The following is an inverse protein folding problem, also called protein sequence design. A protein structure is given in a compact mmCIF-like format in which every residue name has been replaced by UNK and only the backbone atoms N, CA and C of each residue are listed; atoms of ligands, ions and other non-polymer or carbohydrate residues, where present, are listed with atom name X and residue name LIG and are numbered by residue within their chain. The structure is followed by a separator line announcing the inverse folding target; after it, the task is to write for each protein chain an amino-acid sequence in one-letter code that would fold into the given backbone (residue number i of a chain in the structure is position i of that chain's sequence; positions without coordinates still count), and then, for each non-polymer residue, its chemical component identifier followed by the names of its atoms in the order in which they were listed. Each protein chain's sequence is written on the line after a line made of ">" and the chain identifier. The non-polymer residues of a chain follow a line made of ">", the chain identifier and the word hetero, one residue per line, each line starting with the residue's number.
data_IF_064737636380
#
_entry.id   IF_064737636380
#
_cell.length_a   1.000
_cell.length_b   1.000
_cell.length_c   1.000
_cell.angle_alpha   90.00
_cell.angle_beta   90.00
_cell.angle_gamma   90.00
#
_symmetry.space_group_name_H-M   'P 1'
#
loop_
_entity.id
_entity.type
_entity.pdbx_description
1 polymer ?
#
# COMPACT_ATOMS: atom_id res chain seq x y z
N UNK A 1 6.95 30.39 37.81
CA UNK A 1 5.54 28.84 38.40
C UNK A 1 5.40 28.38 37.15
N UNK A 2 4.83 28.74 35.99
CA UNK A 2 4.74 27.40 34.63
C UNK A 2 6.49 26.95 34.56
N UNK A 3 7.20 27.46 34.74
CA UNK A 3 8.55 26.78 34.20
C UNK A 3 8.61 25.63 35.20
N UNK A 4 8.15 25.43 36.36
CA UNK A 4 8.54 24.58 37.72
C UNK A 4 7.76 23.83 37.54
N UNK A 5 6.46 23.74 37.15
CA UNK A 5 5.42 23.23 37.14
C UNK A 5 5.62 21.79 35.88
N UNK A 6 6.37 22.70 34.44
CA UNK A 6 7.15 21.53 33.56
C UNK A 6 8.08 20.52 34.16
N UNK A 7 9.08 21.42 34.74
CA UNK A 7 9.56 20.67 35.43
C UNK A 7 9.52 19.36 36.45
N UNK A 8 8.60 19.44 37.02
CA UNK A 8 7.79 18.93 37.71
C UNK A 8 7.27 17.82 37.19
N UNK A 9 6.60 18.02 36.02
CA UNK A 9 6.27 17.08 35.12
C UNK A 9 7.00 16.57 33.59
N UNK A 10 7.85 16.33 34.05
CA UNK A 10 8.54 15.89 33.02
C UNK A 10 8.09 14.94 32.37
N UNK A 11 8.35 13.73 33.39
CA UNK A 11 7.75 12.78 32.44
C UNK A 11 6.62 12.36 31.91
N UNK A 12 5.25 13.46 31.99
CA UNK A 12 4.30 13.67 31.04
C UNK A 12 4.45 14.40 30.06
N UNK A 13 5.48 15.01 29.49
CA UNK A 13 5.77 15.63 27.97
C UNK A 13 6.48 14.34 27.13
N UNK A 14 5.79 14.77 26.40
CA UNK A 14 5.48 13.63 24.61
C UNK A 14 6.74 14.44 24.14
N UNK A 15 7.76 13.97 23.89
CA UNK A 15 9.01 14.27 23.02
C UNK A 15 9.25 14.02 21.97
N UNK A 16 8.54 13.21 21.47
CA UNK A 16 8.81 12.41 20.32
C UNK A 16 8.54 13.05 18.82
N UNK A 17 7.67 14.38 19.11
CA UNK A 17 7.21 15.63 17.68
C UNK A 17 7.55 16.73 18.01
N UNK A 18 7.08 17.69 17.45
CA UNK A 18 6.41 19.11 17.51
C UNK A 18 5.19 19.22 18.53
N UNK A 19 4.31 18.63 17.45
CA UNK A 19 2.65 18.71 18.16
C UNK A 19 2.66 17.96 19.12
N UNK A 20 2.62 16.50 19.52
CA UNK A 20 2.94 15.85 20.84
C UNK A 20 3.82 16.87 22.00
N UNK A 21 4.75 16.86 21.74
CA UNK A 21 5.46 17.96 23.17
C UNK A 21 4.35 19.32 23.16
N UNK A 22 3.92 20.30 22.33
CA UNK A 22 2.80 21.44 22.18
C UNK A 22 1.80 20.60 23.16
N UNK A 23 1.26 20.03 22.11
CA UNK A 23 -0.15 19.56 22.92
C UNK A 23 0.02 19.06 24.56
N UNK A 24 0.92 18.11 24.89
CA UNK A 24 1.67 17.83 26.40
C UNK A 24 1.65 18.92 27.42
N UNK A 25 2.32 19.69 26.55
CA UNK A 25 3.02 21.53 27.48
C UNK A 25 1.59 22.04 27.72
N UNK A 26 0.64 21.69 26.70
CA UNK A 26 -1.08 22.97 26.82
C UNK A 26 -1.75 21.79 27.97
N UNK A 27 -1.90 21.05 27.98
CA UNK A 27 -2.29 19.96 29.01
C UNK A 27 -1.68 19.89 30.11
N UNK A 28 -0.38 20.12 30.25
CA UNK A 28 0.66 19.53 32.52
C UNK A 28 -0.01 21.39 32.43
N UNK A 29 -0.09 22.53 31.97
CA UNK A 29 -0.69 23.63 31.96
C UNK A 29 -1.90 24.19 31.81
N UNK A 30 -2.44 23.29 31.67
CA UNK A 30 -4.21 23.16 31.91
C UNK A 30 -4.73 24.69 31.02
N UNK A 31 -3.93 24.74 29.81
CA UNK A 31 -4.30 25.97 29.17
C UNK A 31 -5.68 25.97 28.18
N UNK A 32 -6.82 26.84 28.15
CA UNK A 32 -7.82 27.28 27.99
C UNK A 32 -7.61 28.11 26.60
N UNK A 33 -9.26 27.88 26.18
CA UNK A 33 -9.08 28.90 24.67
C UNK A 33 -9.77 30.50 25.34
N UNK A 34 -9.07 30.62 26.55
CA UNK A 34 -9.50 31.59 27.14
C UNK A 34 -8.65 33.06 26.27
N UNK A 35 -8.94 34.33 26.14
CA UNK A 35 -8.12 35.52 25.74
C UNK A 35 -6.31 35.47 26.11
N UNK A 36 -6.51 35.30 27.50
CA UNK A 36 -5.27 34.95 28.89
C UNK A 36 -4.40 33.96 28.00
N UNK A 37 -4.96 32.92 28.08
CA UNK A 37 -4.63 31.71 27.45
C UNK A 37 -3.73 31.52 26.16
N UNK A 38 -4.50 32.75 25.22
CA UNK A 38 -4.08 32.34 23.72
C UNK A 38 -2.52 33.21 23.65
N UNK A 39 -1.90 34.13 24.67
CA UNK A 39 -0.58 34.62 24.87
C UNK A 39 -0.01 33.70 25.19
N UNK A 40 -0.24 33.29 25.81
CA UNK A 40 0.62 32.35 26.50
C UNK A 40 1.08 31.13 25.74
N UNK A 41 0.10 30.50 24.92
CA UNK A 41 0.12 29.58 24.03
C UNK A 41 0.71 30.21 22.48
N UNK A 42 0.80 31.08 22.23
CA UNK A 42 1.66 31.95 21.19
C UNK A 42 3.29 32.07 21.77
N UNK A 43 3.09 32.29 23.17
CA UNK A 43 4.54 32.33 23.08
C UNK A 43 5.38 30.96 23.63
N UNK A 44 4.71 30.19 24.11
CA UNK A 44 4.68 28.39 23.92
C UNK A 44 5.33 28.26 22.52
N UNK A 45 4.17 28.52 21.72
CA UNK A 45 4.57 28.23 20.55
C UNK A 45 5.81 28.76 19.34
N UNK A 46 6.14 30.05 20.08
CA UNK A 46 7.22 30.41 19.40
C UNK A 46 8.52 29.82 19.54
N UNK A 47 8.46 29.87 20.94
CA UNK A 47 9.54 29.33 21.63
C UNK A 47 9.87 27.45 21.16
N UNK A 48 8.94 26.85 21.07
CA UNK A 48 8.95 25.68 20.38
C UNK A 48 9.52 25.78 19.07
N UNK A 49 8.80 26.65 18.28
CA UNK A 49 9.18 26.77 16.58
C UNK A 49 10.89 27.04 17.01
N UNK A 50 11.57 28.26 17.69
CA UNK A 50 12.83 28.19 18.04
C UNK A 50 13.37 27.58 18.51
N UNK A 51 13.13 25.94 19.39
CA UNK A 51 13.11 25.05 19.67
C UNK A 51 13.90 23.95 18.69
N UNK A 52 12.96 24.11 18.14
CA UNK A 52 13.05 22.67 16.65
C UNK A 52 13.65 23.52 15.35
N UNK A 53 13.87 24.70 15.54
CA UNK A 53 15.12 25.26 14.27
C UNK A 53 16.25 25.45 14.61
N UNK A 54 16.78 25.09 16.00
CA UNK A 54 17.66 25.68 16.93
C UNK A 54 18.64 24.44 16.85
N UNK A 55 17.77 23.31 18.01
CA UNK A 55 18.35 21.99 18.14
C UNK A 55 18.21 21.05 17.24
N UNK A 56 19.22 20.84 16.51
CA UNK A 56 19.95 19.58 15.80
C UNK A 56 19.99 18.49 16.87
N UNK A 57 19.32 17.91 17.34
CA UNK A 57 19.57 16.44 18.24
C UNK A 57 19.82 15.32 17.05
N UNK A 58 21.38 15.20 17.31
CA UNK A 58 21.76 13.81 16.57
C UNK A 58 21.13 12.53 17.18
N UNK A 59 20.03 12.58 16.66
CA UNK A 59 19.19 11.04 17.90
C UNK A 59 19.98 9.64 16.37
N UNK A 60 20.99 9.20 16.86
CA UNK A 60 21.59 7.93 16.33
C UNK A 60 20.84 7.14 14.98
N UNK A 61 21.48 7.26 14.14
CA UNK A 61 20.13 7.33 12.81
C UNK A 61 19.81 5.68 12.61
N UNK A 62 19.76 4.90 13.05
CA UNK A 62 19.47 3.54 13.00
C UNK A 62 18.46 2.96 12.63
N UNK A 63 17.23 3.84 12.83
CA UNK A 63 16.24 3.17 12.38
C UNK A 63 14.90 4.72 11.77
N UNK A 64 14.36 4.20 10.97
CA UNK A 64 13.56 5.06 10.46
C UNK A 64 12.72 5.83 10.47
N UNK A 65 12.25 5.67 12.29
CA UNK A 65 11.50 6.12 13.16
C UNK A 65 12.07 7.38 13.28
N UNK A 66 13.44 7.58 13.91
CA UNK A 66 14.16 8.34 14.51
C UNK A 66 14.74 9.79 13.15
N UNK A 67 14.21 9.63 11.82
CA UNK A 67 14.55 9.71 10.65
C UNK A 67 14.47 11.33 11.09
N UNK A 68 15.03 12.39 10.64
CA UNK A 68 15.15 13.95 11.41
C UNK A 68 13.77 14.60 11.23
N UNK A 69 13.40 14.48 9.71
CA UNK A 69 12.26 15.27 9.62
C UNK A 69 10.75 14.52 10.27
N UNK A 70 10.62 13.33 10.90
CA UNK A 70 9.55 12.79 11.78
C UNK A 70 9.49 13.48 12.98
N UNK A 71 10.32 14.34 13.56
CA UNK A 71 9.67 15.75 14.38
C UNK A 71 8.69 16.13 13.71
N UNK A 72 8.57 16.75 12.85
CA UNK A 72 7.30 17.17 11.83
C UNK A 72 6.24 16.62 11.88
N UNK A 73 6.11 15.44 12.10
CA UNK A 73 5.40 14.12 11.41
C UNK A 73 3.60 14.21 11.93
N UNK A 74 2.69 14.19 11.61
CA UNK A 74 1.51 14.45 11.82
C UNK A 74 0.67 13.10 10.51
N UNK A 75 -0.68 12.84 11.42
CA UNK A 75 -1.32 12.59 10.38
C UNK A 75 -1.81 12.97 9.46
N UNK A 76 -1.73 14.10 9.22
CA UNK A 76 -2.39 14.79 7.85
C UNK A 76 -1.41 14.65 6.99
N UNK A 77 0.28 14.53 7.25
CA UNK A 77 0.95 13.74 6.10
C UNK A 77 0.80 12.72 5.20
N UNK A 78 0.34 12.10 5.91
CA UNK A 78 -0.06 10.49 5.34
C UNK A 78 -1.72 10.94 4.86
N UNK A 79 -2.50 11.99 5.12
CA UNK A 79 -3.76 12.37 4.09
C UNK A 79 -3.74 13.50 3.52
N UNK A 80 -5.05 14.13 3.55
CA UNK A 80 -5.13 15.65 2.88
C UNK A 80 -3.96 16.53 3.18
N UNK A 81 -3.61 17.42 2.29
CA UNK A 81 -2.98 18.86 2.34
C UNK A 81 -4.12 19.65 2.97
N UNK A 82 -4.24 20.32 3.85
CA UNK A 82 -5.08 21.54 4.16
C UNK A 82 -4.45 23.07 4.06
N UNK A 83 -3.13 22.77 3.74
CA UNK A 83 -2.11 24.45 3.88
C UNK A 83 -0.74 24.30 2.70
N UNK A 84 -1.74 24.01 1.63
CA UNK A 84 -1.21 23.45 0.54
C UNK A 84 -0.15 25.41 0.02
N UNK A 85 -1.00 26.46 0.47
CA UNK A 85 -0.69 27.43 0.46
C UNK A 85 0.71 28.20 0.97
N UNK A 86 1.13 27.46 2.24
CA UNK A 86 2.37 27.65 2.84
C UNK A 86 3.87 27.39 2.45
N UNK A 87 4.53 28.28 2.24
CA UNK A 87 5.86 27.65 2.71
C UNK A 87 6.53 26.72 3.19
N UNK A 88 7.35 25.55 2.73
CA UNK A 88 7.74 24.54 3.50
C UNK A 88 8.48 24.84 4.79
N UNK A 89 8.98 26.01 5.20
CA UNK A 89 9.58 26.41 6.17
C UNK A 89 8.13 26.96 7.38
N UNK A 90 6.80 26.98 7.11
CA UNK A 90 6.11 27.05 7.81
C UNK A 90 5.11 26.36 7.76
N UNK A 91 4.86 25.31 6.73
CA UNK A 91 3.78 23.91 7.01
C UNK A 91 3.93 23.30 7.95
N UNK A 92 5.00 22.74 8.44
CA UNK A 92 4.60 22.13 10.55
C UNK A 92 4.01 22.77 10.74
N UNK A 93 4.14 24.06 11.31
CA UNK A 93 3.26 25.06 12.42
C UNK A 93 2.35 25.18 11.66
N UNK A 94 1.90 25.35 10.36
CA UNK A 94 0.52 26.28 10.15
C UNK A 94 -0.73 25.44 10.69
N UNK A 95 -1.66 25.66 10.29
CA UNK A 95 -3.20 25.12 10.30
C UNK A 95 -3.44 25.79 9.60
N UNK A 96 -5.08 25.46 8.95
CA UNK A 96 -6.11 26.13 8.56
C UNK A 96 -6.99 26.37 9.27
N UNK A 97 -8.11 27.58 9.05
CA UNK A 97 -9.06 27.80 10.08
C UNK A 97 -9.94 26.72 11.17
N UNK A 98 -9.67 25.79 10.22
CA UNK A 98 -10.60 24.77 11.09
C UNK A 98 -9.34 24.05 12.38
N UNK A 99 -8.39 24.74 12.14
CA UNK A 99 -7.08 24.50 12.82
C UNK A 99 -6.54 22.67 12.32
N UNK A 100 -6.44 22.10 10.97
CA UNK A 100 -6.28 21.02 10.58
C UNK A 100 -4.61 21.68 9.14
N UNK A 101 -3.87 20.76 10.02
CA UNK A 101 -2.44 20.94 8.95
C UNK A 101 -2.51 19.89 7.82
N UNK A 102 -1.27 19.66 7.19
CA UNK A 102 -0.98 19.39 5.82
C UNK A 102 0.22 18.63 5.99
N UNK A 103 0.65 18.54 4.57
CA UNK A 103 2.06 18.00 4.44
C UNK A 103 2.72 18.70 5.35
N UNK A 104 3.78 18.37 6.29
CA UNK A 104 4.69 18.97 6.57
C UNK A 104 5.90 19.65 5.87
N UNK A 105 6.53 18.34 4.59
CA UNK A 105 7.46 18.57 3.64
C UNK A 105 8.60 17.95 4.30
N UNK A 106 8.87 17.92 5.33
CA UNK A 106 10.12 17.45 6.36
C UNK A 106 9.77 15.68 6.16
N UNK A 107 9.05 15.38 6.82
CA UNK A 107 8.89 13.86 7.47
C UNK A 107 9.37 12.77 6.14
N UNK A 108 9.69 11.65 6.90
CA UNK A 108 9.25 10.25 5.90
C UNK A 108 8.59 10.35 5.26
N UNK A 109 7.25 10.53 5.28
CA UNK A 109 6.09 10.27 5.08
C UNK A 109 6.12 11.59 3.22
N UNK A 110 6.57 12.57 4.19
CA UNK A 110 6.26 13.54 2.45
C UNK A 110 7.61 13.32 1.69
N UNK A 111 8.72 12.92 2.17
CA UNK A 111 9.99 12.36 0.99
C UNK A 111 9.76 10.93 0.67
N UNK A 112 8.93 10.36 1.11
CA UNK A 112 9.20 8.96 0.43
C UNK A 112 7.54 9.49 -0.81
N UNK A 113 6.64 9.87 -0.37
CA UNK A 113 5.52 9.54 -0.96
C UNK A 113 4.77 11.08 -1.96
N UNK A 114 6.13 11.96 -1.28
CA UNK A 114 6.17 13.43 -2.32
C UNK A 114 5.13 14.23 -1.56
N UNK A 115 5.01 15.70 -1.55
CA UNK A 115 4.14 16.52 -1.60
C UNK A 115 3.96 18.41 -2.43
N UNK A 116 3.54 19.10 -2.08
CA UNK A 116 3.88 20.20 -2.83
C UNK A 116 3.44 21.37 -1.90
N UNK A 117 3.84 22.12 -1.84
CA UNK A 117 3.71 23.54 -1.48
C UNK A 117 4.24 25.08 -2.00
N UNK A 118 3.75 26.06 -1.88
CA UNK A 118 4.04 27.45 -2.21
C UNK A 118 4.63 28.05 -3.34
N UNK A 119 6.37 27.24 -2.46
CA UNK A 119 7.52 27.73 -3.28
C UNK A 119 8.31 26.44 -3.90
N UNK A 120 7.53 25.32 -3.44
CA UNK A 120 8.59 24.24 -3.52
C UNK A 120 7.38 22.58 -4.06
N UNK A 121 8.24 21.96 -5.17
CA UNK A 121 7.02 20.97 -5.24
C UNK A 121 8.31 19.82 -5.64
N UNK A 122 8.07 18.56 -4.30
CA UNK A 122 8.36 17.33 -4.23
C UNK A 122 7.97 16.40 -4.94
N UNK A 123 8.56 15.45 -5.70
CA UNK A 123 8.46 14.41 -6.31
C UNK A 123 8.75 13.10 -5.02
N UNK A 124 7.88 12.05 -5.00
CA UNK A 124 8.61 11.25 -3.78
C UNK A 124 9.41 10.28 -3.86
N UNK A 125 9.72 9.68 -3.72
CA UNK A 125 11.07 8.94 -3.80
C UNK A 125 10.70 7.08 -4.13
N UNK A 126 9.39 7.22 -3.59
CA UNK A 126 8.68 5.87 -3.49
C UNK A 126 7.39 5.50 -4.28
N UNK A 127 8.03 4.50 -5.73
CA UNK A 127 6.45 4.51 -6.77
C UNK A 127 6.56 2.80 -6.55
N UNK A 128 4.53 3.10 -6.18
CA UNK A 128 4.21 1.84 -6.69
C UNK A 128 3.94 1.58 -8.03
N UNK A 129 3.93 0.61 -8.49
CA UNK A 129 3.44 -0.31 -10.18
C UNK A 129 1.67 -0.36 -9.46
N UNK A 130 0.93 -0.75 -10.63
CA UNK A 130 -0.07 -1.75 -10.61
C UNK A 130 -0.12 -2.94 -10.22
N UNK A 131 -0.97 -3.63 -9.62
CA UNK A 131 -1.01 -4.35 -8.90
C UNK A 131 -1.41 -5.60 -10.15
N UNK A 132 -1.07 -6.29 -10.72
CA UNK A 132 -1.20 -7.16 -11.77
C UNK A 132 -1.63 -9.03 -10.99
N UNK A 133 -2.49 -9.13 -11.34
CA UNK A 133 -3.61 -10.47 -10.84
C UNK A 133 -2.55 -11.64 -11.41
N UNK A 134 -1.65 -12.28 -10.77
CA UNK A 134 -0.51 -13.43 -10.48
C UNK A 134 -1.34 -14.78 -10.71
N UNK A 135 -2.39 -15.23 -9.83
CA UNK A 135 -3.04 -16.41 -9.55
C UNK A 135 -4.92 -15.91 -9.63
N UNK A 136 -5.64 -16.44 -10.20
CA UNK A 136 -6.69 -15.75 -9.97
C UNK A 136 -7.84 -17.08 -9.41
N UNK A 137 -8.67 -17.26 -8.37
CA UNK A 137 -9.44 -18.28 -7.85
C UNK A 137 -10.82 -18.70 -8.40
N UNK A 138 -10.99 -20.05 -9.04
CA UNK A 138 -11.97 -20.31 -10.13
C UNK A 138 -12.63 -21.46 -8.76
N UNK A 139 -13.87 -21.47 -8.77
CA UNK A 139 -14.68 -22.83 -8.51
C UNK A 139 -14.66 -23.70 -9.64
N UNK A 140 -14.30 -25.20 -9.37
CA UNK A 140 -14.65 -25.92 -10.01
C UNK A 140 -14.92 -27.17 -9.47
N UNK A 141 -15.61 -28.57 -10.58
CA UNK A 141 -16.37 -29.11 -9.88
C UNK A 141 -15.27 -30.20 -8.91
N UNK A 142 -13.34 -29.85 -8.95
CA UNK A 142 -12.25 -30.70 -8.49
C UNK A 142 -12.16 -29.70 -7.25
N UNK A 143 -13.18 -28.77 -7.06
CA UNK A 143 -12.65 -27.90 -5.96
C UNK A 143 -12.19 -26.44 -6.32
N UNK A 144 -11.24 -25.34 -5.32
CA UNK A 144 -10.57 -24.27 -6.13
C UNK A 144 -9.65 -24.48 -6.52
N UNK A 145 -9.35 -24.14 -8.23
CA UNK A 145 -8.32 -23.90 -8.92
C UNK A 145 -8.13 -22.53 -9.10
N UNK A 146 -6.48 -22.00 -9.50
CA UNK A 146 -6.02 -20.67 -9.21
C UNK A 146 -5.66 -20.75 -11.11
N UNK A 147 -6.32 -20.13 -11.70
CA UNK A 147 -6.29 -19.59 -13.31
C UNK A 147 -4.62 -18.87 -12.99
N UNK A 148 -3.93 -19.02 -14.17
CA UNK A 148 -2.90 -17.84 -14.55
C UNK A 148 -2.60 -18.35 -15.94
N UNK A 149 -1.75 -17.31 -16.98
CA UNK A 149 -1.29 -17.50 -17.89
C UNK A 149 0.55 -17.87 -17.71
N UNK A 150 0.52 -18.53 -19.13
CA UNK A 150 2.30 -18.27 -19.27
C UNK A 150 2.70 -16.82 -19.29
N UNK A 151 2.68 -16.10 -20.23
CA UNK A 151 2.95 -14.50 -20.00
C UNK A 151 2.96 -13.99 -18.71
N UNK A 152 2.23 -14.48 -17.67
CA UNK A 152 1.97 -13.85 -16.33
C UNK A 152 3.16 -14.07 -15.83
N UNK A 153 2.90 -15.75 -15.76
CA UNK A 153 4.38 -16.33 -15.12
C UNK A 153 5.84 -15.75 -15.54
N UNK A 154 5.86 -15.56 -16.57
CA UNK A 154 7.18 -14.90 -17.04
C UNK A 154 7.40 -13.73 -16.78
N UNK A 155 6.49 -12.50 -16.75
CA UNK A 155 6.58 -11.61 -16.14
C UNK A 155 6.87 -11.05 -15.11
N UNK A 156 6.51 -12.48 -14.18
CA UNK A 156 6.99 -12.17 -12.97
C UNK A 156 8.91 -12.28 -12.59
N UNK A 157 9.17 -12.97 -13.30
CA UNK A 157 11.01 -12.54 -13.57
C UNK A 157 11.53 -11.28 -14.39
N UNK A 158 10.97 -11.23 -15.41
CA UNK A 158 11.02 -9.68 -15.92
C UNK A 158 11.19 -8.61 -15.38
N UNK A 159 12.59 -8.34 -14.39
CA UNK A 159 13.17 -7.42 -14.00
C UNK A 159 12.41 -5.77 -14.48
N UNK A 160 11.59 -5.29 -13.67
CA UNK A 160 10.83 -3.86 -13.77
C UNK A 160 10.69 -3.61 -15.26
N UNK A 161 9.50 -3.86 -15.75
CA UNK A 161 8.78 -3.53 -16.52
C UNK A 161 9.62 -2.78 -18.04
N UNK A 162 10.04 -3.70 -18.87
CA UNK A 162 10.48 -3.21 -20.25
C UNK A 162 9.14 -4.10 -20.88
N UNK A 163 8.28 -3.32 -21.82
CA UNK A 163 7.71 -3.59 -22.74
C UNK A 163 8.37 -4.06 -23.39
N UNK A 164 8.39 -5.72 -23.52
CA UNK A 164 8.88 -6.57 -24.92
C UNK A 164 7.84 -7.05 -24.62
N UNK A 165 6.39 -6.94 -25.68
CA UNK A 165 5.99 -7.18 -26.69
C UNK A 165 7.08 -8.28 -27.43
N UNK A 166 7.25 -9.61 -26.77
CA UNK A 166 7.94 -10.18 -28.07
C UNK A 166 7.14 -10.73 -28.49
N UNK A 167 6.89 -10.31 -30.11
CA UNK A 167 6.50 -11.04 -31.04
C UNK A 167 7.35 -11.62 -31.76
N UNK A 168 7.66 -12.77 -31.21
CA UNK A 168 8.75 -14.21 -31.36
C UNK A 168 8.31 -14.84 -30.91
N UNK A 169 7.04 -15.67 -31.13
CA UNK A 169 6.89 -17.47 -30.94
C UNK A 169 5.85 -17.38 -32.23
N UNK A 170 6.94 -17.44 -33.28
CA UNK A 170 6.63 -18.21 -34.57
C UNK A 170 6.63 -19.83 -34.01
N UNK A 171 6.12 -20.37 -33.81
CA UNK A 171 6.14 -22.03 -33.28
C UNK A 171 4.66 -22.46 -33.69
N UNK A 172 4.09 -23.41 -35.54
CA UNK A 172 3.56 -24.19 -35.58
C UNK A 172 3.06 -25.41 -34.37
N UNK A 173 1.94 -25.39 -33.86
CA UNK A 173 1.17 -26.44 -33.49
C UNK A 173 -0.60 -26.21 -33.57
N UNK A 174 -1.15 -26.48 -34.72
CA UNK A 174 -2.56 -27.11 -34.13
C UNK A 174 -3.23 -26.05 -32.76
N UNK A 175 -3.55 -24.78 -33.11
CA UNK A 175 -4.21 -23.73 -32.53
C UNK A 175 -5.94 -24.71 -32.00
N UNK A 176 -5.61 -25.43 -30.63
CA UNK A 176 -6.91 -25.68 -29.78
C UNK A 176 -6.53 -24.33 -29.02
N UNK A 177 -7.78 -23.28 -29.17
CA UNK A 177 -7.86 -22.09 -28.63
C UNK A 177 -7.87 -21.93 -27.44
N UNK A 178 -8.87 -23.34 -26.82
CA UNK A 178 -9.83 -23.31 -25.44
C UNK A 178 -8.98 -24.32 -24.98
N UNK A 179 -7.64 -24.42 -24.98
CA UNK A 179 -6.62 -25.65 -23.97
C UNK A 179 -6.00 -25.23 -22.90
N UNK A 180 -6.71 -25.84 -22.15
CA UNK A 180 -5.43 -25.53 -21.05
C UNK A 180 -4.78 -26.41 -20.50
N UNK A 181 -3.54 -26.12 -19.67
CA UNK A 181 -2.56 -27.33 -19.00
C UNK A 181 -1.87 -26.76 -17.93
N UNK A 182 -1.94 -28.55 -16.86
CA UNK A 182 -1.60 -28.36 -15.32
C UNK A 182 -0.43 -29.12 -15.24
N UNK A 183 0.10 -29.22 -13.71
CA UNK A 183 1.27 -29.56 -13.91
C UNK A 183 1.08 -30.92 -13.09
N UNK A 184 0.19 -31.31 -12.45
CA UNK A 184 -0.36 -32.40 -11.67
C UNK A 184 -1.53 -33.48 -12.35
N UNK A 185 -1.36 -34.40 -12.29
CA UNK A 185 -3.14 -35.94 -12.36
C UNK A 185 -3.98 -34.73 -11.70
N UNK A 186 -5.20 -34.58 -12.26
CA UNK A 186 -6.41 -34.02 -11.42
C UNK A 186 -7.20 -35.35 -11.35
N UNK A 187 -6.47 -36.77 -11.91
CA UNK A 187 -8.02 -37.60 -11.28
C UNK A 187 -6.80 -38.67 -11.95
N UNK A 188 -7.07 -39.86 -10.96
CA UNK A 188 -6.16 -41.15 -11.44
C UNK A 188 -6.29 -41.59 -12.93
N UNK A 189 -4.90 -41.59 -13.18
CA UNK A 189 -4.79 -42.04 -14.77
C UNK A 189 -4.63 -40.96 -15.72
N UNK A 190 -5.50 -39.89 -15.59
CA UNK A 190 -5.95 -38.97 -16.81
C UNK A 190 -4.68 -38.00 -16.88
N UNK A 191 -4.16 -38.01 -18.31
CA UNK A 191 -2.70 -37.37 -18.87
C UNK A 191 -3.71 -35.91 -19.77
N UNK A 192 -5.15 -36.02 -20.05
CA UNK A 192 -5.80 -35.09 -20.65
C UNK A 192 -7.36 -35.20 -20.19
N UNK A 193 -8.03 -33.82 -20.03
CA UNK A 193 -9.48 -34.16 -19.77
C UNK A 193 -9.99 -32.83 -19.89
N UNK A 194 -11.24 -32.87 -19.08
CA UNK A 194 -11.77 -31.62 -19.08
C UNK A 194 -12.16 -30.65 -17.36
N UNK A 195 -12.00 -29.63 -17.29
CA UNK A 195 -12.30 -28.72 -16.60
C UNK A 195 -13.45 -27.70 -16.66
N UNK A 196 -14.17 -27.39 -15.42
CA UNK A 196 -15.01 -26.35 -15.63
C UNK A 196 -14.04 -25.04 -15.02
N UNK A 197 -14.29 -24.16 -15.43
CA UNK A 197 -13.66 -22.75 -14.71
C UNK A 197 -14.76 -21.55 -14.66
N UNK A 198 -15.57 -21.92 -13.68
CA UNK A 198 -16.94 -21.26 -13.61
C UNK A 198 -18.06 -21.99 -14.35
N UNK A 199 -18.18 -21.17 -15.16
CA UNK A 199 -19.39 -21.69 -16.77
C UNK A 199 -18.66 -22.35 -17.63
N UNK A 200 -17.78 -22.54 -17.83
CA UNK A 200 -16.58 -22.13 -18.67
C UNK A 200 -16.39 -23.66 -18.80
N UNK A 201 -16.36 -25.10 -19.50
CA UNK A 201 -16.20 -26.20 -19.81
C UNK A 201 -14.87 -26.30 -20.71
N UNK A 202 -14.09 -26.23 -20.56
CA UNK A 202 -12.30 -26.59 -21.06
C UNK A 202 -11.82 -27.79 -21.07
N UNK A 203 -11.33 -28.30 -21.95
CA UNK A 203 -10.47 -29.52 -22.38
C UNK A 203 -8.94 -29.11 -21.51
N UNK A 204 -8.25 -29.59 -21.08
CA UNK A 204 -7.04 -29.91 -20.27
C UNK A 204 -6.06 -30.93 -21.03
N UNK A 205 -4.66 -30.50 -20.77
CA UNK A 205 -3.66 -31.35 -20.82
C UNK A 205 -2.57 -31.23 -19.91
N UNK A 206 -1.94 -32.23 -19.76
CA UNK A 206 -0.96 -32.49 -18.44
C UNK A 206 0.31 -32.15 -19.21
N UNK A 207 1.11 -30.87 -18.54
CA UNK A 207 2.29 -30.06 -19.37
C UNK A 207 3.64 -30.67 -18.69
N UNK A 208 4.59 -30.97 -19.48
CA UNK A 208 5.93 -31.41 -19.05
C UNK A 208 6.91 -30.71 -19.36
N UNK A 209 5.92 -28.93 -19.62
CA UNK A 209 7.44 -28.02 -19.26
C UNK A 209 7.94 -27.96 -18.28
N UNK A 210 9.11 -28.44 -17.59
CA UNK A 210 9.39 -28.89 -16.37
C UNK A 210 10.49 -26.87 -16.25
N UNK A 211 10.57 -25.80 -16.90
CA UNK A 211 11.09 -24.44 -16.75
C UNK A 211 10.07 -24.07 -16.17
N UNK A 212 8.51 -24.07 -16.37
CA UNK A 212 7.42 -23.71 -16.28
C UNK A 212 7.05 -23.86 -14.82
N UNK A 213 7.08 -25.02 -14.94
CA UNK A 213 6.95 -25.65 -13.85
C UNK A 213 7.31 -25.33 -12.18
N UNK A 214 9.26 -25.14 -12.69
CA UNK A 214 9.94 -24.75 -11.77
C UNK A 214 9.81 -23.50 -10.78
N UNK A 215 9.37 -22.41 -11.99
CA UNK A 215 8.97 -20.75 -11.92
C UNK A 215 7.28 -21.06 -10.84
N UNK A 216 7.29 -21.87 -11.49
CA UNK A 216 5.10 -21.43 -10.74
C UNK A 216 6.05 -22.20 -9.08
N UNK A 217 6.51 -23.36 -8.88
CA UNK A 217 6.76 -23.55 -7.54
C UNK A 217 7.78 -22.48 -6.68
N UNK A 218 8.42 -22.09 -7.18
CA UNK A 218 9.34 -21.06 -6.44
C UNK A 218 8.42 -19.75 -6.06
N UNK A 219 7.32 -19.26 -6.79
CA UNK A 219 6.06 -18.83 -6.74
C UNK A 219 5.04 -19.36 -5.46
N UNK A 220 4.66 -20.45 -5.57
CA UNK A 220 4.08 -20.77 -4.62
C UNK A 220 4.65 -21.29 -2.83
N UNK A 221 6.04 -21.83 -3.39
CA UNK A 221 6.77 -21.59 -1.84
C UNK A 221 6.92 -20.28 -0.92
N UNK A 222 7.09 -19.15 -1.49
CA UNK A 222 7.04 -17.97 -1.43
C UNK A 222 5.53 -17.85 -0.58
N UNK A 223 3.94 -18.05 -1.39
CA UNK A 223 3.09 -17.82 -0.47
C UNK A 223 2.52 -18.28 1.39
N UNK A 224 2.06 -17.68 1.85
CA UNK A 224 2.20 -17.75 3.27
C UNK A 224 0.90 -19.24 3.53
N UNK A 225 0.11 -19.95 2.29
CA UNK A 225 -0.50 -20.96 1.97
C UNK A 225 -0.29 -21.56 1.54
N UNK A 226 -0.37 -22.96 1.74
CA UNK A 226 -0.23 -24.08 0.77
C UNK A 226 -0.87 -24.34 -0.39
N UNK A 227 -0.80 -23.59 -1.24
CA UNK A 227 -0.84 -23.93 -2.77
C UNK A 227 0.25 -25.27 -3.16
N UNK A 228 -0.22 -26.02 -4.15
CA UNK A 228 0.58 -27.09 -4.83
C UNK A 228 0.25 -26.85 -6.03
N UNK A 229 1.59 -27.50 -7.25
CA UNK A 229 0.69 -27.27 -8.84
C UNK A 229 -0.48 -28.17 -9.23
N UNK A 230 -1.13 -29.20 -8.08
CA UNK A 230 -3.05 -29.08 -8.83
C UNK A 230 -3.23 -28.29 -8.60
N UNK A 231 -2.95 -27.30 -7.52
CA UNK A 231 -3.91 -26.20 -7.44
C UNK A 231 -3.93 -25.18 -9.01
N UNK A 232 -2.86 -25.32 -9.56
CA UNK A 232 -3.05 -24.30 -10.85
C UNK A 232 -3.12 -24.89 -12.07
N UNK A 233 -3.63 -24.01 -12.89
CA UNK A 233 -3.96 -24.23 -14.16
C UNK A 233 -3.93 -23.45 -14.69
N UNK A 234 -3.11 -23.09 -15.78
CA UNK A 234 -2.43 -21.99 -17.27
C UNK A 234 -3.57 -22.44 -18.23
N UNK A 235 -4.20 -21.04 -18.34
CA UNK A 235 -5.56 -20.70 -19.31
C UNK A 235 -4.54 -19.90 -20.17
N UNK A 236 -5.34 -20.04 -21.51
CA UNK A 236 -4.77 -19.48 -22.94
C UNK A 236 -5.28 -17.92 -22.31
N UNK A 237 -4.06 -16.87 -22.97
CA UNK A 237 -4.45 -15.82 -22.78
C UNK A 237 -5.42 -14.87 -22.96
N UNK A 238 -6.21 -15.35 -24.03
CA UNK A 238 -7.08 -14.45 -24.67
C UNK A 238 -8.59 -14.74 -23.56
N UNK A 239 -8.67 -16.25 -23.23
CA UNK A 239 -9.59 -16.35 -22.27
C UNK A 239 -9.68 -15.89 -20.89
N UNK A 240 -8.42 -15.13 -20.49
CA UNK A 240 -7.76 -15.42 -18.93
C UNK A 240 -8.95 -14.19 -18.46
N UNK A 241 -8.85 -13.17 -19.01
CA UNK A 241 -9.88 -11.51 -18.53
C UNK A 241 -11.54 -12.26 -18.52
N UNK A 242 -11.70 -12.97 -19.33
CA UNK A 242 -13.15 -13.61 -19.44
C UNK A 242 -13.08 -14.81 -18.26
N UNK A 243 -12.58 -15.56 -17.74
CA UNK A 243 -12.80 -16.45 -16.99
C UNK A 243 -12.54 -15.57 -15.85
N UNK A 244 -11.54 -14.80 -15.60
CA UNK A 244 -11.63 -13.24 -14.13
C UNK A 244 -13.14 -13.13 -14.09
N UNK A 245 -13.57 -12.09 -15.30
CA UNK A 245 -14.84 -11.29 -15.45
C UNK A 245 -15.87 -12.32 -14.88
N UNK A 246 -15.92 -13.13 -15.45
CA UNK A 246 -16.98 -14.32 -15.19
C UNK A 246 -17.15 -14.94 -13.78
N UNK A 247 -16.15 -14.85 -12.96
CA UNK A 247 -15.83 -15.32 -11.47
C UNK A 247 -15.50 -14.54 -10.50
N UNK A 248 -16.03 -13.24 -11.08
CA UNK A 248 -16.05 -11.81 -9.63
C UNK A 248 -17.20 -12.20 -8.60
N UNK A 249 -16.96 -11.76 -8.07
CA UNK A 249 -18.27 -11.68 -6.42
C UNK A 249 -19.38 -10.69 -6.58
N UNK A 250 -20.32 -10.54 -7.44
CA UNK A 250 -21.49 -9.86 -7.58
C UNK A 250 -21.81 -9.72 -5.74
N UNK A 251 -22.19 -8.50 -5.40
CA UNK A 251 -22.92 -9.05 -4.14
C UNK A 251 -24.23 -7.40 -4.36
N UNK A 252 -25.08 -7.73 -4.15
CA UNK A 252 -26.10 -6.71 -4.06
C UNK A 252 -26.52 -5.98 -2.37
N UNK A 253 -26.17 -4.54 -2.44
CA UNK A 253 -26.81 -4.18 -0.77
C UNK A 253 -27.84 -3.48 -0.98
N UNK A 254 -28.68 -3.44 0.01
CA UNK A 254 -29.24 -2.46 0.34
C UNK A 254 -29.43 -1.39 1.75
N UNK A 255 -29.89 -0.54 1.77
CA UNK A 255 -30.43 0.44 2.89
C UNK A 255 -31.89 0.23 3.58
N UNK A 256 -32.03 -0.31 4.75
CA UNK A 256 -33.11 -0.55 5.32
C UNK A 256 -33.72 0.73 5.97
N UNK A 257 -34.95 1.11 6.16
CA UNK A 257 -35.34 2.45 7.19
C UNK A 257 -35.25 1.45 8.30
N UNK A 258 -34.73 1.77 9.70
CA UNK A 258 -35.58 1.48 10.87
C UNK A 258 -36.68 1.32 11.68
N UNK A 259 -37.16 2.24 11.04
CA UNK A 259 -38.76 3.00 11.77
C UNK A 259 -39.89 2.05 10.40
N UNK A 260 -39.51 2.21 9.04
CA UNK A 260 -40.72 1.48 8.39
C UNK A 260 -40.06 -0.28 8.19
N UNK A 261 -38.98 -0.47 8.13
CA UNK A 261 -38.59 -2.09 7.86
C UNK A 261 -38.21 -2.36 6.36
N UNK A 262 -38.71 -1.32 5.54
CA UNK A 262 -38.45 -1.10 4.08
C UNK A 262 -37.30 -1.04 3.55
N UNK A 263 -36.96 -0.83 2.16
CA UNK A 263 -35.74 -0.26 1.44
C UNK A 263 -36.03 1.16 1.47
N UNK A 264 -34.95 1.59 1.54
CA UNK A 264 -34.53 3.70 1.45
C UNK A 264 -35.09 3.65 0.00
N UNK A 265 -35.27 4.25 -0.47
CA UNK A 265 -35.75 4.61 -1.87
C UNK A 265 -33.96 4.81 -2.64
N UNK A 266 -33.75 4.36 -3.44
CA UNK A 266 -32.32 4.91 -4.37
C UNK A 266 -31.41 4.19 -3.45
N UNK A 267 -31.32 3.24 -2.36
CA UNK A 267 -30.34 2.60 -1.39
C UNK A 267 -29.64 1.43 -1.78
N UNK A 268 -30.41 1.16 -3.35
CA UNK A 268 -30.31 -0.54 -3.64
C UNK A 268 -28.88 -0.08 -4.49
N UNK A 269 -28.04 -1.28 -4.26
CA UNK A 269 -26.82 -1.05 -5.27
C UNK A 269 -26.19 -2.32 -5.19
N UNK A 270 -25.54 -2.55 -6.72
CA UNK A 270 -24.62 -4.05 -6.76
C UNK A 270 -23.03 -3.37 -7.18
N UNK A 271 -22.42 -4.03 -6.07
CA UNK A 271 -20.68 -4.22 -6.14
C UNK A 271 -19.98 -5.24 -6.89
N UNK A 272 -18.68 -5.15 -7.83
CA UNK A 272 -18.46 -6.62 -7.83
C UNK A 272 -17.09 -6.28 -6.93
N UNK A 273 -16.48 -7.21 -6.78
CA UNK A 273 -15.60 -7.85 -5.56
C UNK A 273 -14.80 -8.72 -5.83
N UNK A 274 -13.36 -8.81 -5.60
CA UNK A 274 -12.20 -9.58 -6.30
C UNK A 274 -12.15 -10.86 -5.23
N UNK A 275 -12.31 -12.42 -5.36
CA UNK A 275 -12.96 -13.30 -4.80
C UNK A 275 -11.34 -13.51 -3.69
N UNK A 276 -11.90 -13.52 -2.58
CA UNK A 276 -10.21 -13.85 -1.61
C UNK A 276 -10.24 -15.36 -1.69
N UNK A 277 -8.25 -15.07 -1.73
CA UNK A 277 -7.48 -16.24 -2.76
C UNK A 277 -6.71 -15.38 -3.79
N UNK A 278 -7.59 -14.34 -4.64
CA UNK A 278 -6.76 -13.41 -5.38
C UNK A 278 -5.40 -13.21 -5.20
N UNK A 279 -3.76 -13.60 -5.88
CA UNK A 279 -2.35 -13.22 -5.65
C UNK A 279 -2.16 -11.88 -6.39
N UNK A 280 -2.36 -10.96 -5.90
CA UNK A 280 -1.42 -9.94 -7.08
C UNK A 280 0.17 -9.86 -6.88
N UNK A 281 0.50 -9.36 -8.08
CA UNK A 281 2.05 -9.11 -7.95
C UNK A 281 2.31 -7.66 -8.47
N UNK A 282 2.87 -7.45 -7.74
CA UNK A 282 3.20 -5.64 -8.22
C UNK A 282 5.00 -5.34 -8.16
N UNK A 283 5.62 -4.16 -8.38
CA UNK A 283 6.85 -3.87 -8.17
C UNK A 283 6.59 -2.14 -7.23
N UNK A 284 7.71 -2.27 -6.02
CA UNK A 284 7.78 -0.87 -5.42
C UNK A 284 9.36 -0.44 -5.99
N UNK A 285 9.49 0.92 -6.84
CA UNK A 285 10.73 1.14 -6.89
C UNK A 285 11.13 2.37 -5.79
N UNK A 286 12.36 2.55 -5.03
CA UNK A 286 12.71 3.46 -4.60
C UNK A 286 13.72 4.11 -5.60
N UNK A 287 13.51 5.48 -5.15
CA UNK A 287 14.57 6.49 -6.50
C UNK A 287 15.57 6.99 -5.53
N UNK A 288 16.96 6.36 -5.28
CA UNK A 288 17.91 7.35 -4.67
C UNK A 288 18.09 8.67 -4.43
N UNK A 289 17.38 9.82 -3.92
CA UNK A 289 18.17 11.75 -4.14
C UNK A 289 18.82 11.97 -3.29
N UNK A 290 19.62 10.75 -2.41
CA UNK A 290 20.93 12.05 -1.99
C UNK A 290 21.30 13.24 -2.44
N UNK A 291 21.71 12.28 -3.76
CA UNK A 291 22.77 13.65 -4.68
C UNK A 291 22.13 14.72 -5.08
N UNK A 292 20.17 15.46 -4.99
CA UNK A 292 20.09 16.35 -4.59
C UNK A 292 19.49 17.05 -3.85
N UNK A 293 20.65 16.66 -2.64
CA UNK A 293 20.24 17.15 -1.24
C UNK A 293 21.48 18.63 -1.34
N UNK A 294 22.35 18.35 -2.30
CA UNK A 294 23.18 19.68 -2.64
C UNK A 294 22.78 20.71 -3.72
N UNK A 295 21.80 20.02 -4.46
CA UNK A 295 21.33 21.18 -5.29
C UNK A 295 19.89 22.32 -4.25
N UNK A 296 19.25 21.63 -3.43
CA UNK A 296 18.39 21.77 -2.68
C UNK A 296 18.19 21.95 -1.16
N UNK A 297 19.25 22.71 -0.66
CA UNK A 297 19.71 23.03 0.75
C UNK A 297 17.73 23.09 1.55
N UNK A 298 16.82 23.33 1.28
CA UNK A 298 15.73 23.89 1.67
C UNK A 298 14.61 21.45 1.79
N UNK A 299 15.35 20.86 1.22
CA UNK A 299 14.76 19.74 1.55
C UNK A 299 15.46 19.13 2.31
N UNK A 300 16.80 19.67 2.95
CA UNK A 300 17.53 18.30 3.87
C UNK A 300 16.85 18.45 4.80
N UNK A 301 17.15 17.21 5.43
CA UNK A 301 17.89 15.91 5.36
C UNK A 301 17.02 14.95 4.05
N UNK A 302 17.01 14.16 3.38
CA UNK A 302 16.69 13.17 2.61
C UNK A 302 16.82 11.65 3.32
N UNK A 303 15.43 10.84 3.28
CA UNK A 303 15.58 9.73 3.80
C UNK A 303 16.72 8.70 3.06
N UNK A 304 17.07 7.94 4.09
CA UNK A 304 18.27 6.59 2.97
C UNK A 304 17.41 5.88 2.48
N UNK A 305 17.69 5.37 1.01
CA UNK A 305 16.79 4.02 0.43
C UNK A 305 16.46 2.85 2.09
N UNK A 306 17.07 2.63 2.83
CA UNK A 306 17.39 1.51 3.44
C UNK A 306 16.13 2.00 4.68
N UNK A 307 15.74 3.27 4.98
CA UNK A 307 14.99 3.81 5.75
C UNK A 307 13.26 3.41 5.32
N UNK A 308 13.58 3.92 3.99
CA UNK A 308 12.37 4.05 3.67
C UNK A 308 11.85 2.77 3.46
N UNK A 309 12.77 1.47 2.58
CA UNK A 309 12.43 0.19 3.28
C UNK A 309 11.94 -0.76 4.16
N UNK A 310 12.98 -0.23 5.12
CA UNK A 310 12.18 -0.42 6.66
C UNK A 310 10.88 -0.18 6.97
N UNK A 311 10.57 1.03 6.48
CA UNK A 311 9.63 1.89 6.78
C UNK A 311 8.09 1.68 6.29
N UNK A 312 8.40 0.71 4.99
CA UNK A 312 7.66 -0.04 3.78
C UNK A 312 7.22 -1.12 4.58
N UNK A 313 8.31 -2.45 5.16
CA UNK A 313 8.57 -3.35 5.78
C UNK A 313 7.39 -3.57 7.51
N UNK A 314 7.97 -2.13 8.12
CA UNK A 314 7.41 -1.96 9.23
C UNK A 314 5.94 -1.65 8.95
N UNK A 315 5.25 -1.18 7.92
CA UNK A 315 4.12 -0.73 7.92
C UNK A 315 3.06 -1.81 7.47
N UNK A 316 3.61 -2.98 6.52
CA UNK A 316 3.00 -3.71 5.50
C UNK A 316 1.84 -4.64 6.23
N UNK A 317 1.94 -4.63 7.84
CA UNK A 317 0.48 -5.56 8.34
C UNK A 317 -0.56 -4.28 8.13
N UNK A 318 -0.01 -3.13 8.20
CA UNK A 318 -1.33 -2.50 8.34
C UNK A 318 -2.21 -2.89 6.98
N UNK A 319 -1.96 -3.50 5.90
CA UNK A 319 -2.46 -3.74 4.85
C UNK A 319 -4.03 -4.71 5.02
N UNK A 320 -3.21 -5.75 6.11
CA UNK A 320 -4.35 -6.96 7.06
C UNK A 320 -5.43 -5.94 7.86
N UNK A 321 -5.03 -4.72 8.41
CA UNK A 321 -6.64 -4.37 9.50
C UNK A 321 -6.73 -3.03 8.69
N UNK A 322 -6.27 -2.37 8.16
CA UNK A 322 -6.79 -0.96 7.51
C UNK A 322 -7.40 -1.52 5.89
N UNK A 323 -6.55 -2.45 5.47
CA UNK A 323 -7.05 -2.84 4.04
C UNK A 323 -7.13 -1.40 2.97
N UNK A 324 -6.99 -2.04 1.65
CA UNK A 324 -7.22 -0.95 0.70
C UNK A 324 -8.85 -1.09 -0.15
N UNK A 325 -8.52 0.32 -0.79
CA UNK A 325 -10.07 0.11 -1.49
C UNK A 325 -11.03 0.64 -0.29
N UNK A 326 -12.68 0.46 -1.33
CA UNK A 326 -13.51 0.87 -0.58
C UNK A 326 -13.88 -0.52 0.34
N UNK A 327 -15.07 -0.09 1.51
CA UNK A 327 -15.88 -1.41 2.36
C UNK A 327 -14.97 -1.77 2.98
N UNK A 328 -13.92 -1.29 3.80
CA UNK A 328 -13.14 -1.62 4.82
C UNK A 328 -13.62 -2.04 5.91
N UNK A 329 -14.41 -1.18 5.96
CA UNK A 329 -15.55 -1.30 7.57
C UNK A 329 -16.17 -2.24 7.37
N UNK A 330 -16.48 -3.30 6.29
CA UNK A 330 -17.68 -4.35 6.29
C UNK A 330 -16.28 -5.50 6.31
N UNK A 331 -15.13 -5.31 6.03
CA UNK A 331 -14.12 -6.43 6.20
C UNK A 331 -13.60 -6.48 4.52
N UNK A 332 -13.84 -5.48 3.92
CA UNK A 332 -13.14 -5.56 2.19
C UNK A 332 -11.84 -5.51 2.02
N UNK A 333 -11.69 -5.54 1.19
CA UNK A 333 -9.82 -4.74 1.34
C UNK A 333 -8.58 -5.65 1.66
N UNK A 334 -8.34 -6.34 2.38
CA UNK A 334 -7.53 -6.98 3.66
C UNK A 334 -6.99 -7.67 2.53
N UNK A 335 -5.41 -7.25 2.62
CA UNK A 335 -4.45 -7.84 1.99
C UNK A 335 -2.63 -8.56 2.96
N UNK A 336 -2.76 -9.24 2.57
CA UNK A 336 -1.22 -10.19 3.22
C UNK A 336 0.05 -9.75 2.51
N UNK A 337 0.62 -8.64 2.78
CA UNK A 337 2.06 -8.61 2.09
C UNK A 337 2.86 -9.68 2.41
N UNK A 338 3.67 -10.90 1.43
CA UNK A 338 4.15 -11.37 1.83
C UNK A 338 5.63 -11.04 1.80
N UNK A 339 6.21 -10.98 0.44
CA UNK A 339 7.61 -10.48 0.69
C UNK A 339 7.86 -9.01 -0.25
N UNK A 340 8.49 -8.23 0.44
CA UNK A 340 9.02 -7.07 -0.40
C UNK A 340 10.29 -7.22 -0.47
N UNK A 341 10.92 -7.27 -1.98
CA UNK A 341 12.26 -7.53 -2.53
C UNK A 341 12.54 -6.16 -3.19
N UNK A 342 13.55 -6.03 -2.44
CA UNK A 342 13.99 -4.50 -2.62
C UNK A 342 15.19 -4.96 -3.83
N UNK A 343 15.29 -4.56 -4.74
CA UNK A 343 16.70 -4.82 -5.62
C UNK A 343 17.62 -3.87 -5.60
N UNK A 344 18.93 -3.87 -4.77
CA UNK A 344 20.18 -2.99 -4.66
C UNK A 344 20.13 -2.43 -6.80
#
# INVERSE_FOLDING_TARGET
>A
EKKNILRGNKNKLNTSNFNLLKESIYKVLDLSNSDEDKKIKKNIYESLKKFFKENIFDLDNSSWKLFRGNRFLQITCAGQDNIPQENLTDAPYKTDKDGKTGHCGHCIVCKGFGFSKKDISWQGMIFFSDLQILFFPVFTMRGTKWITTQGIIESVELKGYQNSLSENSENNNQNNENLCFVFEKLSENETEGHINLGWLYLPYKLDDNEELKKKILEIIKKLPYKLTLQDIIIVPEDLFSHIVNSNLETRTSVSIDPITGASKEGALFTSEAIPRGTIFYGTIRIFDKKEFEDIENSLKPLPEVNDLIKALNDSKHFYETLGIGGMTTRGFGRLVINELKFNS
#
